data_IF_166593196838
#
_entry.id   IF_166593196838
#
_cell.length_a   1.000
_cell.length_b   1.000
_cell.length_c   1.000
_cell.angle_alpha   90.00
_cell.angle_beta   90.00
_cell.angle_gamma   90.00
#
_symmetry.space_group_name_H-M   'P 1'
#
loop_
_entity.id
_entity.type
_entity.pdbx_description
1 polymer ?
#
# COMPACT_ATOMS: atom_id res chain seq x y z
N UNK A 1 -1.42 67.11 -33.73
CA UNK A 1 -0.76 65.42 -33.73
C UNK A 1 -0.38 65.56 -31.82
N UNK A 2 0.14 66.25 -31.24
CA UNK A 2 0.85 66.36 -30.16
C UNK A 2 0.44 66.16 -28.61
N UNK A 3 -1.45 66.50 -28.88
CA UNK A 3 -2.14 66.49 -27.64
C UNK A 3 -2.29 64.58 -27.65
N UNK A 4 -2.57 64.08 -28.85
CA UNK A 4 -3.08 62.36 -28.62
C UNK A 4 -2.12 61.72 -28.71
N UNK A 5 -0.28 62.10 -28.72
CA UNK A 5 0.74 61.73 -28.06
C UNK A 5 0.54 61.40 -26.64
N UNK A 6 0.09 62.68 -25.87
CA UNK A 6 0.08 62.73 -24.59
C UNK A 6 -0.79 61.79 -24.12
N UNK A 7 -1.80 61.93 -24.38
CA UNK A 7 -2.66 60.65 -24.14
C UNK A 7 -2.75 59.59 -24.28
N UNK A 8 -1.93 59.16 -24.94
CA UNK A 8 -1.73 57.18 -25.33
C UNK A 8 -0.19 56.91 -24.30
N UNK A 9 0.36 57.87 -24.21
CA UNK A 9 1.96 58.11 -23.03
C UNK A 9 1.53 58.15 -21.77
N UNK A 10 0.41 58.98 -21.28
CA UNK A 10 -0.41 58.46 -20.06
C UNK A 10 -0.89 57.52 -19.68
N UNK A 11 -1.98 56.87 -20.75
CA UNK A 11 -2.76 55.61 -20.41
C UNK A 11 -1.47 54.42 -20.65
N UNK A 12 -0.69 54.91 -21.24
CA UNK A 12 0.18 53.35 -20.99
C UNK A 12 0.93 53.49 -19.86
N UNK A 13 1.33 54.65 -19.23
CA UNK A 13 2.07 54.81 -17.81
C UNK A 13 1.06 54.31 -16.49
N UNK A 14 -0.24 54.43 -16.64
CA UNK A 14 -1.11 54.22 -16.09
C UNK A 14 -1.41 52.41 -16.11
N UNK A 15 -1.66 51.40 -17.38
CA UNK A 15 -1.52 50.36 -17.92
C UNK A 15 -0.33 49.83 -16.71
N UNK A 16 0.95 50.87 -17.04
CA UNK A 16 2.24 49.83 -16.70
C UNK A 16 2.60 49.64 -15.05
N UNK A 17 1.99 51.30 -14.52
CA UNK A 17 1.83 50.84 -13.03
C UNK A 17 0.99 50.00 -12.76
N UNK A 18 -0.26 49.94 -12.72
CA UNK A 18 -1.25 48.46 -12.75
C UNK A 18 -0.72 47.17 -12.93
N UNK A 19 -0.05 46.94 -13.97
CA UNK A 19 0.80 45.62 -13.89
C UNK A 19 2.27 45.32 -12.76
N UNK A 20 2.31 46.47 -13.17
CA UNK A 20 3.79 46.50 -11.78
C UNK A 20 3.21 46.45 -10.16
N UNK A 21 1.87 46.46 -10.48
CA UNK A 21 0.94 46.01 -8.74
C UNK A 21 0.42 45.14 -8.81
N UNK A 22 0.05 44.36 -10.07
CA UNK A 22 -0.39 42.98 -10.05
C UNK A 22 0.96 42.09 -9.91
N UNK A 23 1.86 42.26 -10.57
CA UNK A 23 3.19 41.78 -10.37
C UNK A 23 3.95 41.46 -9.10
N UNK A 24 3.61 42.51 -8.17
CA UNK A 24 4.18 42.41 -6.68
C UNK A 24 3.74 41.58 -5.89
N UNK A 25 1.58 41.86 -6.60
CA UNK A 25 0.61 41.26 -5.01
C UNK A 25 0.69 39.54 -5.53
N UNK A 26 1.02 39.22 -7.14
CA UNK A 26 1.79 37.83 -7.80
C UNK A 26 2.98 37.21 -6.69
N UNK A 27 4.09 38.16 -6.59
CA UNK A 27 5.02 37.84 -5.91
C UNK A 27 4.58 37.05 -4.70
N UNK A 28 3.98 38.25 -3.79
CA UNK A 28 3.14 37.85 -2.55
C UNK A 28 2.77 36.48 -2.35
N UNK A 29 1.89 36.47 -3.19
CA UNK A 29 0.82 34.92 -3.54
C UNK A 29 1.66 34.26 -3.50
N UNK A 30 2.62 34.18 -4.17
CA UNK A 30 3.20 33.07 -4.94
C UNK A 30 4.21 32.43 -3.35
N UNK A 31 4.54 33.24 -2.36
CA UNK A 31 5.19 33.24 -1.56
C UNK A 31 4.48 32.69 -0.55
N UNK A 32 3.37 33.16 -0.19
CA UNK A 32 2.72 32.37 0.61
C UNK A 32 2.21 31.07 0.31
N UNK A 33 1.97 30.76 -1.08
CA UNK A 33 1.54 29.22 -1.65
C UNK A 33 2.96 28.48 -1.38
N UNK A 34 4.25 28.91 -1.72
CA UNK A 34 4.90 28.40 -1.22
C UNK A 34 5.32 27.89 0.11
N UNK A 35 5.43 28.85 0.84
CA UNK A 35 5.57 28.36 2.35
C UNK A 35 4.31 27.62 2.73
N UNK A 36 2.69 27.89 2.39
CA UNK A 36 2.05 26.68 2.53
C UNK A 36 2.07 25.02 2.05
N UNK A 37 2.92 25.07 0.81
CA UNK A 37 3.57 23.86 0.49
C UNK A 37 4.67 23.05 0.94
N UNK A 38 5.51 24.02 1.44
CA UNK A 38 6.45 23.47 2.71
C UNK A 38 5.80 22.48 4.06
N UNK A 39 4.98 23.16 4.38
CA UNK A 39 4.03 22.50 5.51
C UNK A 39 4.06 21.40 4.89
N UNK A 40 3.23 20.69 3.69
CA UNK A 40 2.21 19.77 3.21
C UNK A 40 3.22 18.95 2.49
N UNK A 41 4.86 19.26 2.65
CA UNK A 41 5.70 18.57 1.75
C UNK A 41 6.05 16.90 2.23
N UNK A 42 5.68 16.62 3.90
CA UNK A 42 5.65 15.31 4.13
C UNK A 42 4.67 14.59 3.77
N UNK A 43 3.53 15.26 3.89
CA UNK A 43 2.37 14.15 3.38
C UNK A 43 2.54 14.18 1.64
N UNK A 44 2.96 14.65 0.80
CA UNK A 44 3.42 14.33 -0.41
C UNK A 44 4.07 13.63 -0.39
N UNK A 45 5.23 13.59 0.14
CA UNK A 45 6.19 12.61 -0.01
C UNK A 45 6.01 11.23 0.20
N UNK A 46 5.29 11.17 1.30
CA UNK A 46 4.54 10.15 1.85
C UNK A 46 3.16 9.41 0.74
N UNK A 47 2.78 9.77 0.30
CA UNK A 47 1.92 9.82 -0.56
C UNK A 47 2.79 9.54 -2.13
N UNK A 48 3.97 10.01 -2.47
CA UNK A 48 4.29 9.62 -3.66
C UNK A 48 5.15 8.10 -3.41
N UNK A 49 5.81 7.74 -2.27
CA UNK A 49 6.24 7.17 -1.56
C UNK A 49 5.65 5.31 -1.84
N UNK A 50 3.84 5.82 -1.33
CA UNK A 50 3.14 4.76 -1.41
C UNK A 50 2.88 4.21 -2.67
N UNK A 51 2.65 5.51 -3.60
CA UNK A 51 2.16 5.15 -4.94
C UNK A 51 3.51 4.54 -5.83
N UNK A 52 4.91 4.64 -5.30
CA UNK A 52 5.95 4.06 -6.17
C UNK A 52 5.81 2.15 -5.38
N UNK A 53 5.76 1.96 -3.95
CA UNK A 53 5.78 1.03 -3.69
C UNK A 53 4.33 0.02 -4.16
N UNK A 54 2.97 0.52 -4.52
CA UNK A 54 2.35 -0.13 -5.08
C UNK A 54 2.40 -0.28 -6.44
N UNK A 55 3.30 0.73 -7.13
CA UNK A 55 3.34 0.87 -8.50
C UNK A 55 4.51 -0.75 -8.79
N UNK A 56 5.42 -1.18 -8.07
CA UNK A 56 6.37 -2.36 -8.08
C UNK A 56 5.25 -3.28 -7.67
N UNK A 57 4.67 -3.73 -7.28
CA UNK A 57 3.91 -4.60 -6.56
C UNK A 57 3.90 -5.62 -7.88
N UNK A 58 3.57 -5.26 -9.48
CA UNK A 58 3.41 -5.82 -10.34
C UNK A 58 5.16 -6.69 -10.58
N UNK A 59 6.38 -6.37 -9.98
CA UNK A 59 7.18 -7.42 -10.19
C UNK A 59 6.91 -8.20 -9.23
N UNK A 60 6.70 -8.36 -8.50
CA UNK A 60 5.63 -9.88 -7.91
C UNK A 60 4.92 -11.11 -8.25
N UNK A 61 3.82 -10.10 -9.09
CA UNK A 61 2.89 -10.72 -9.90
C UNK A 61 2.56 -9.79 -10.97
N UNK A 62 2.21 -10.35 -12.27
CA UNK A 62 1.60 -9.73 -13.58
C UNK A 62 -0.01 -8.99 -13.00
N UNK A 63 -0.55 -9.71 -12.05
CA UNK A 63 -1.82 -9.02 -11.87
C UNK A 63 -1.92 -7.75 -10.85
N UNK A 64 -0.67 -7.83 -10.42
CA UNK A 64 -0.96 -6.09 -9.67
C UNK A 64 -0.28 -4.77 -10.41
N UNK A 65 -1.02 -4.57 -11.21
CA UNK A 65 -0.98 -3.33 -11.57
C UNK A 65 -2.39 -2.02 -11.47
N UNK A 66 -1.42 -1.39 -10.74
CA UNK A 66 -2.46 -0.06 -10.45
C UNK A 66 -1.76 1.19 -11.30
N UNK A 67 -2.57 1.70 -11.48
CA UNK A 67 -2.52 2.90 -12.12
C UNK A 67 -2.20 4.47 -11.06
N UNK A 68 -1.74 5.39 -11.77
CA UNK A 68 -1.86 6.61 -11.21
C UNK A 68 -2.99 7.33 -11.17
N UNK A 69 -3.95 7.04 -11.93
CA UNK A 69 -5.42 7.38 -12.13
C UNK A 69 -6.13 7.11 -11.01
N UNK A 70 -5.85 5.84 -10.47
CA UNK A 70 -6.63 4.97 -9.15
C UNK A 70 -6.07 5.62 -8.09
N UNK A 71 -4.77 5.61 -7.71
CA UNK A 71 -4.07 6.02 -6.96
C UNK A 71 -4.36 7.42 -6.23
N UNK A 72 -4.77 8.49 -7.79
CA UNK A 72 -5.37 9.42 -7.49
C UNK A 72 -6.37 9.72 -6.65
N UNK A 73 -7.66 9.04 -7.24
CA UNK A 73 -8.70 9.28 -6.62
C UNK A 73 -8.75 8.24 -5.17
N UNK A 74 -8.45 7.63 -5.15
CA UNK A 74 -7.81 7.16 -3.35
C UNK A 74 -7.20 8.13 -2.76
N UNK A 75 -6.24 9.12 -3.24
CA UNK A 75 -5.35 9.65 -2.53
C UNK A 75 -6.45 11.27 -2.45
N UNK A 76 -6.99 11.93 -3.03
CA UNK A 76 -8.66 12.70 -2.88
C UNK A 76 -9.31 12.23 -1.98
N UNK A 77 -10.24 10.85 -2.19
CA UNK A 77 -10.80 10.25 -0.95
C UNK A 77 -10.70 10.36 0.27
N UNK A 78 -8.96 9.89 0.49
CA UNK A 78 -7.77 9.74 1.78
C UNK A 78 -7.94 11.62 2.52
N UNK A 79 -7.73 12.56 1.58
CA UNK A 79 -7.72 13.69 2.19
C UNK A 79 -8.77 14.44 2.17
N UNK A 80 -9.90 14.29 1.62
CA UNK A 80 -11.25 14.54 2.22
C UNK A 80 -11.38 14.12 3.64
N UNK A 81 -11.53 12.55 3.33
CA UNK A 81 -11.09 11.93 4.90
C UNK A 81 -10.79 12.01 6.59
N UNK A 82 -10.06 12.58 5.93
CA UNK A 82 -8.90 12.89 7.05
C UNK A 82 -9.41 14.19 7.55
N UNK A 83 -9.38 13.61 9.02
CA UNK A 83 -9.80 14.78 10.40
C UNK A 83 -9.43 16.08 10.05
N UNK A 84 -10.10 17.00 10.48
CA UNK A 84 -9.72 18.65 10.31
C UNK A 84 -8.86 18.56 11.61
N UNK A 85 -8.38 19.69 11.76
CA UNK A 85 -7.84 20.45 13.15
C UNK A 85 -6.68 21.39 12.71
N UNK A 86 -7.03 22.61 13.76
CA UNK A 86 -6.66 23.43 13.67
C UNK A 86 -5.01 24.24 13.49
N UNK A 87 -4.58 23.04 14.40
CA UNK A 87 -3.05 23.00 14.44
C UNK A 87 -2.31 22.50 13.28
N UNK A 88 -1.78 23.00 12.70
CA UNK A 88 -1.42 23.01 11.14
C UNK A 88 -0.04 21.54 11.10
N UNK A 89 0.29 21.33 12.37
CA UNK A 89 1.39 19.90 12.94
C UNK A 89 0.65 18.23 12.42
N UNK A 90 -1.15 18.97 13.52
CA UNK A 90 -1.85 17.68 13.86
C UNK A 90 -2.68 17.61 12.61
N UNK A 91 -3.35 18.34 11.76
CA UNK A 91 -3.37 18.27 10.45
C UNK A 91 -2.54 17.89 9.64
N UNK A 92 -1.49 18.12 9.39
CA UNK A 92 -0.41 17.15 8.28
C UNK A 92 -0.15 15.93 8.38
N UNK A 93 -0.50 15.52 9.78
CA UNK A 93 -0.62 14.19 10.92
C UNK A 93 -1.26 13.24 9.99
N UNK A 94 -2.79 13.66 10.67
CA UNK A 94 -3.85 12.97 10.33
C UNK A 94 -4.11 12.85 8.45
N UNK A 95 -3.44 13.79 7.91
CA UNK A 95 -4.02 13.52 6.29
C UNK A 95 -2.44 12.41 6.19
N UNK A 96 -1.31 12.58 6.27
CA UNK A 96 -0.58 11.25 6.56
C UNK A 96 -0.82 9.91 6.78
N UNK A 97 -1.93 10.00 8.07
CA UNK A 97 -2.65 8.82 8.36
C UNK A 97 -3.50 7.90 7.39
N UNK A 98 -4.21 9.15 7.16
CA UNK A 98 -5.58 8.90 5.97
C UNK A 98 -5.22 8.35 4.70
N UNK A 99 -4.17 9.05 4.42
CA UNK A 99 -3.25 8.81 2.85
C UNK A 99 -3.24 7.32 3.34
N UNK A 100 -1.72 6.74 4.29
CA UNK A 100 -1.89 5.92 4.28
C UNK A 100 -2.78 4.80 4.73
N UNK A 101 -3.16 4.81 5.37
CA UNK A 101 -4.35 4.03 5.77
C UNK A 101 -5.23 3.71 4.31
N UNK A 102 -5.74 4.79 3.42
CA UNK A 102 -6.55 4.61 2.64
C UNK A 102 -5.99 3.67 1.52
N UNK A 103 -4.50 3.87 1.00
CA UNK A 103 -3.58 3.57 -0.18
C UNK A 103 -3.57 2.32 0.35
N UNK A 104 -3.48 2.02 1.34
CA UNK A 104 -2.63 0.04 1.86
C UNK A 104 -4.14 -0.59 1.75
N UNK A 105 -5.56 -0.14 2.73
CA UNK A 105 -6.67 -0.87 1.98
C UNK A 105 -6.85 -0.92 1.22
N UNK A 106 -6.70 0.19 0.05
CA UNK A 106 -7.15 0.00 -1.58
C UNK A 106 -5.94 -1.17 -2.53
N UNK A 107 -4.72 -1.31 -1.60
CA UNK A 107 -3.71 -2.30 -2.09
C UNK A 107 -4.19 -3.74 -1.74
N UNK A 108 -4.56 -4.13 -0.77
CA UNK A 108 -4.64 -5.26 -0.17
C UNK A 108 -5.66 -5.83 -0.68
N UNK A 109 -6.54 -4.85 -0.92
CA UNK A 109 -7.75 -5.62 -1.94
C UNK A 109 -7.58 -6.00 -3.04
N UNK A 110 -6.56 -5.90 -3.79
CA UNK A 110 -5.58 -6.53 -4.84
C UNK A 110 -5.08 -7.60 -5.30
N UNK A 111 -4.15 -8.15 -3.84
CA UNK A 111 -3.13 -9.11 -3.30
C UNK A 111 -4.06 -10.34 -2.96
N UNK A 112 -3.10 -10.84 -3.49
CA UNK A 112 -3.54 -12.41 -3.07
C UNK A 112 -2.77 -12.89 -1.59
N UNK A 113 -3.77 -13.32 -0.58
CA UNK A 113 -3.39 -13.72 0.55
C UNK A 113 -1.87 -13.89 0.83
N UNK A 114 -1.01 -14.69 0.21
CA UNK A 114 0.20 -15.16 0.26
C UNK A 114 0.99 -14.25 0.12
N UNK A 115 0.89 -12.77 -0.61
CA UNK A 115 1.57 -11.53 -0.53
C UNK A 115 1.49 -10.16 0.04
N UNK A 116 0.27 -10.50 0.83
CA UNK A 116 -0.14 -9.42 1.82
C UNK A 116 0.94 -8.94 2.76
N UNK A 117 1.18 -9.91 3.26
CA UNK A 117 2.58 -10.00 4.77
C UNK A 117 4.05 -9.32 3.82
N UNK A 118 4.49 -9.53 2.47
CA UNK A 118 5.41 -8.96 2.16
C UNK A 118 5.10 -7.41 1.14
N UNK A 119 3.95 -7.40 0.84
CA UNK A 119 3.84 -5.69 1.00
C UNK A 119 3.99 -4.93 1.93
N UNK A 120 3.19 -5.40 3.20
CA UNK A 120 2.96 -5.00 4.33
C UNK A 120 4.31 -4.71 5.40
N UNK A 121 5.24 -5.67 4.77
CA UNK A 121 6.67 -5.49 5.47
C UNK A 121 7.27 -4.63 4.85
N UNK A 122 7.50 -4.71 2.98
CA UNK A 122 7.72 -3.05 2.42
C UNK A 122 7.09 -2.07 2.82
N UNK A 123 5.96 -1.85 2.71
CA UNK A 123 5.28 -1.05 3.31
C UNK A 123 6.00 0.00 4.77
N UNK A 124 5.89 -0.87 5.72
CA UNK A 124 6.34 -0.70 7.19
C UNK A 124 8.11 -0.08 7.10
N UNK A 125 9.18 -0.95 5.86
CA UNK A 125 10.29 -0.37 6.35
C UNK A 125 10.39 0.81 5.15
N UNK A 126 9.91 0.91 4.01
CA UNK A 126 9.97 2.19 3.67
C UNK A 126 9.59 3.63 4.00
N UNK A 127 8.57 3.19 5.06
CA UNK A 127 7.65 4.18 5.64
C UNK A 127 8.49 4.57 6.77
N UNK A 128 9.59 3.66 7.83
CA UNK A 128 10.44 3.42 8.84
C UNK A 128 11.95 4.17 8.52
N UNK A 129 12.41 3.87 6.53
CA UNK A 129 13.15 4.56 6.28
C UNK A 129 13.39 5.55 6.05
N UNK A 130 12.33 5.98 5.09
CA UNK A 130 11.84 7.66 5.21
C UNK A 130 12.10 8.85 6.40
N UNK A 131 11.52 7.78 7.43
CA UNK A 131 11.33 8.59 8.75
C UNK A 131 13.07 8.48 9.20
N UNK A 132 13.40 8.27 9.19
CA UNK A 132 14.82 7.89 9.79
C UNK A 132 15.03 7.01 10.76
N UNK A 133 14.01 6.55 11.16
CA UNK A 133 13.83 5.38 12.42
C UNK A 133 14.04 4.30 12.56
N UNK A 134 15.34 3.73 11.41
CA UNK A 134 15.46 2.11 11.09
C UNK A 134 17.03 2.05 10.50
N UNK A 135 17.84 1.41 10.88
CA UNK A 135 19.08 1.73 10.33
C UNK A 135 19.37 1.03 8.98
N UNK A 136 19.40 1.39 7.83
CA UNK A 136 19.60 0.71 6.42
C UNK A 136 20.80 -0.39 6.41
N UNK A 137 21.54 -0.60 7.46
CA UNK A 137 22.41 -1.62 7.26
C UNK A 137 21.71 -2.49 8.21
N UNK A 138 21.12 -2.68 9.45
CA UNK A 138 20.30 -3.82 9.59
C UNK A 138 19.19 -4.36 8.71
N UNK A 139 18.51 -3.65 7.99
CA UNK A 139 17.27 -3.49 7.06
C UNK A 139 17.88 -4.88 5.66
N UNK A 140 19.35 -4.53 5.33
CA UNK A 140 20.25 -4.78 4.70
C UNK A 140 20.39 -6.17 5.21
N UNK A 141 21.00 -6.62 5.99
CA UNK A 141 21.25 -7.89 6.70
C UNK A 141 19.94 -8.81 6.68
N UNK A 142 18.83 -7.96 6.90
CA UNK A 142 17.61 -8.93 7.41
C UNK A 142 17.11 -9.10 6.26
N UNK A 143 17.34 -8.17 4.87
CA UNK A 143 16.81 -8.66 3.19
C UNK A 143 17.90 -9.89 2.81
N UNK A 144 18.97 -9.84 2.71
CA UNK A 144 20.21 -10.27 1.96
C UNK A 144 20.30 -11.79 3.05
N UNK A 145 20.45 -11.60 4.05
CA UNK A 145 20.67 -12.45 4.90
C UNK A 145 22.15 -13.07 4.51
N UNK A 146 23.34 -12.46 5.00
CA UNK A 146 24.45 -12.72 4.41
C UNK A 146 24.78 -13.84 5.71
N UNK A 147 25.76 -14.88 4.96
CA UNK A 147 25.88 -15.92 5.97
C UNK A 147 27.29 -16.45 5.74
N UNK A 148 28.20 -16.84 6.81
CA UNK A 148 29.48 -16.91 6.70
C UNK A 148 29.66 -18.46 6.45
N UNK A 149 30.12 -18.90 5.34
CA UNK A 149 30.60 -20.17 4.68
C UNK A 149 31.68 -20.94 5.64
N UNK A 150 31.54 -22.60 5.62
CA UNK A 150 32.30 -22.92 6.68
C UNK A 150 32.85 -23.00 7.90
N UNK A 151 31.35 -22.59 8.55
CA UNK A 151 31.45 -22.48 10.17
C UNK A 151 30.56 -23.68 10.30
N UNK A 152 31.15 -24.19 11.62
CA UNK A 152 30.37 -25.18 12.59
C UNK A 152 29.57 -24.94 13.53
N UNK A 153 28.37 -24.72 13.69
CA UNK A 153 27.78 -24.44 15.23
C UNK A 153 28.04 -25.28 16.25
N UNK A 154 28.49 -24.55 17.14
CA UNK A 154 28.98 -25.23 18.46
C UNK A 154 28.04 -25.30 19.74
N UNK A 155 26.68 -25.55 19.03
CA UNK A 155 25.89 -25.41 19.91
C UNK A 155 24.59 -26.58 19.53
N UNK A 156 24.36 -27.35 19.87
CA UNK A 156 23.36 -28.63 19.07
C UNK A 156 21.79 -28.02 18.62
N UNK A 157 21.27 -26.98 19.35
CA UNK A 157 19.61 -26.67 18.46
C UNK A 157 20.27 -25.06 17.42
N UNK A 158 20.98 -25.09 17.26
CA UNK A 158 21.39 -24.13 16.05
C UNK A 158 21.96 -24.77 14.83
N UNK A 159 21.54 -25.09 13.33
CA UNK A 159 22.05 -25.53 12.37
C UNK A 159 23.67 -24.66 12.02
N UNK A 160 24.26 -25.03 10.80
CA UNK A 160 25.72 -24.32 10.47
C UNK A 160 25.32 -23.43 9.86
N UNK A 161 24.34 -23.41 8.86
CA UNK A 161 23.70 -22.52 7.95
C UNK A 161 23.50 -20.38 9.19
N UNK A 162 22.50 -20.93 9.66
CA UNK A 162 21.95 -20.42 11.53
C UNK A 162 23.22 -19.88 11.76
N UNK A 163 24.37 -20.48 12.17
CA UNK A 163 25.48 -20.52 12.70
C UNK A 163 26.39 -19.25 12.11
N UNK A 164 26.35 -19.54 10.90
CA UNK A 164 26.92 -18.73 10.24
C UNK A 164 26.06 -17.41 9.81
N UNK A 165 25.11 -17.26 10.12
CA UNK A 165 24.33 -15.79 9.85
C UNK A 165 24.71 -15.29 11.22
N UNK A 166 24.49 -15.87 12.60
CA UNK A 166 25.01 -15.32 13.89
C UNK A 166 25.86 -15.02 13.28
N UNK A 167 27.51 -15.46 13.03
CA UNK A 167 28.65 -14.52 12.83
C UNK A 167 28.81 -13.64 11.79
N UNK A 168 28.02 -13.87 10.59
CA UNK A 168 27.55 -12.52 9.90
C UNK A 168 27.17 -11.77 10.97
N UNK A 169 26.19 -11.82 11.61
CA UNK A 169 25.46 -10.55 12.05
C UNK A 169 26.40 -10.03 13.19
N UNK A 170 27.87 -10.92 13.79
CA UNK A 170 28.70 -10.21 15.03
C UNK A 170 29.59 -9.26 14.22
N UNK A 171 29.88 -8.82 12.78
CA UNK A 171 30.32 -8.88 12.15
C UNK A 171 30.26 -7.14 12.22
N UNK A 172 28.64 -6.84 12.84
CA UNK A 172 28.23 -5.53 12.87
C UNK A 172 28.28 -5.36 14.46
N UNK A 173 28.22 -3.78 14.84
CA UNK A 173 29.00 -3.16 16.08
C UNK A 173 28.18 -3.28 17.39
N UNK A 174 26.34 -3.47 16.76
CA UNK A 174 25.48 -3.50 17.65
C UNK A 174 25.87 -5.04 18.28
N UNK A 175 26.17 -5.87 17.45
CA UNK A 175 26.17 -7.30 17.66
C UNK A 175 26.89 -8.09 17.88
N UNK A 176 28.53 -7.51 18.53
CA UNK A 176 29.51 -8.09 18.90
C UNK A 176 29.25 -8.90 20.04
N UNK A 177 30.10 -9.99 19.97
CA UNK A 177 30.26 -11.02 21.25
C UNK A 177 28.62 -11.73 21.14
N UNK A 178 27.77 -11.66 20.03
CA UNK A 178 26.24 -12.67 19.97
C UNK A 178 26.62 -14.38 20.40
N UNK A 179 27.26 -14.60 19.22
CA UNK A 179 27.98 -15.91 19.51
C UNK A 179 28.57 -16.43 20.87
N UNK A 180 29.33 -15.36 21.17
CA UNK A 180 29.75 -16.20 22.46
C UNK A 180 28.71 -15.83 23.73
N UNK A 181 27.67 -14.91 23.66
CA UNK A 181 26.52 -15.27 24.55
C UNK A 181 25.79 -16.70 24.34
N UNK A 182 25.69 -16.74 23.23
CA UNK A 182 25.09 -18.04 22.67
C UNK A 182 25.53 -19.39 22.89
N UNK A 183 26.87 -19.20 22.84
CA UNK A 183 27.56 -20.41 23.58
C UNK A 183 28.10 -20.35 24.94
N UNK A 184 28.19 -19.23 25.70
CA UNK A 184 28.18 -19.38 27.22
C UNK A 184 27.23 -19.41 28.01
N UNK A 185 26.20 -18.95 27.27
CA UNK A 185 24.59 -18.98 27.70
C UNK A 185 23.79 -20.34 27.42
N UNK A 186 24.59 -21.58 26.52
CA UNK A 186 23.23 -22.46 25.45
C UNK A 186 22.49 -22.57 26.08
N UNK A 187 22.00 -23.50 27.62
CA UNK A 187 21.01 -23.69 27.84
C UNK A 187 19.93 -22.76 28.13
N UNK A 188 20.20 -21.35 28.09
CA UNK A 188 19.00 -20.25 27.98
C UNK A 188 18.72 -20.08 26.60
N UNK A 189 19.75 -19.82 25.12
CA UNK A 189 19.43 -19.52 24.39
C UNK A 189 19.09 -20.85 23.57
N UNK A 190 18.91 -22.16 24.05
CA UNK A 190 18.34 -23.38 23.53
C UNK A 190 17.12 -22.89 24.12
N UNK A 191 16.27 -22.68 25.17
CA UNK A 191 15.04 -22.38 25.76
C UNK A 191 14.22 -21.42 24.88
N UNK A 192 14.91 -20.48 24.24
CA UNK A 192 14.58 -19.68 24.08
C UNK A 192 13.90 -20.02 21.96
N UNK A 193 15.43 -20.33 21.73
CA UNK A 193 15.43 -21.02 20.07
C UNK A 193 14.45 -22.12 20.05
N UNK A 194 13.91 -23.31 21.08
CA UNK A 194 12.82 -23.94 21.16
C UNK A 194 11.93 -24.18 21.42
N UNK A 195 11.62 -22.57 22.03
CA UNK A 195 10.20 -21.74 22.33
C UNK A 195 9.22 -21.88 21.15
N UNK A 196 7.59 -22.66 21.16
CA UNK A 196 7.14 -22.55 20.55
C UNK A 196 6.82 -21.42 19.70
N UNK A 197 6.41 -20.28 20.50
CA UNK A 197 6.26 -18.64 19.73
C UNK A 197 7.31 -17.93 20.19
N UNK A 198 8.63 -18.23 19.88
CA UNK A 198 10.20 -17.09 20.23
C UNK A 198 9.54 -15.63 20.36
N UNK A 199 9.07 -15.36 18.99
CA UNK A 199 8.48 -13.91 18.27
C UNK A 199 7.89 -13.23 19.91
N UNK A 200 7.13 -13.83 20.53
CA UNK A 200 5.97 -13.83 21.87
C UNK A 200 7.26 -13.47 22.87
N UNK A 201 8.45 -13.79 23.12
CA UNK A 201 9.68 -14.21 24.02
C UNK A 201 10.53 -12.92 24.03
N UNK A 202 10.98 -12.86 25.18
CA UNK A 202 11.93 -11.50 25.76
C UNK A 202 13.02 -12.70 25.11
N UNK A 203 13.99 -11.89 24.39
CA UNK A 203 15.11 -12.02 24.10
C UNK A 203 16.31 -12.78 25.64
N UNK A 204 17.30 -13.10 25.61
CA UNK A 204 18.35 -13.83 26.90
C UNK A 204 18.76 -11.98 27.19
N UNK A 205 18.71 -11.85 28.51
CA UNK A 205 19.95 -10.70 28.91
C UNK A 205 20.06 -9.38 28.50
N UNK A 206 20.76 -8.44 27.76
CA UNK A 206 20.50 -7.35 27.10
C UNK A 206 20.28 -7.57 25.80
N UNK A 207 20.24 -8.41 24.70
CA UNK A 207 19.28 -8.55 23.74
C UNK A 207 17.91 -8.12 23.53
N UNK A 208 16.79 -8.34 25.09
CA UNK A 208 16.09 -7.56 24.67
C UNK A 208 15.56 -6.22 24.57
N UNK A 209 17.15 -5.58 24.58
CA UNK A 209 17.02 -3.92 24.83
C UNK A 209 17.39 -3.81 22.91
N UNK A 210 17.55 -4.78 22.52
CA UNK A 210 17.75 -4.20 20.84
C UNK A 210 15.98 -3.58 20.29
N UNK A 211 16.32 -2.57 18.94
CA UNK A 211 15.61 -2.03 18.44
C UNK A 211 14.26 -3.74 17.84
N UNK A 212 13.50 -2.98 17.37
CA UNK A 212 12.89 -3.72 17.10
C UNK A 212 12.97 -4.72 15.48
N UNK A 213 13.65 -3.74 14.70
CA UNK A 213 14.76 -4.55 13.52
C UNK A 213 16.19 -5.16 14.00
N UNK A 214 16.65 -4.67 14.68
CA UNK A 214 17.85 -5.57 15.33
C UNK A 214 17.46 -7.12 16.11
N UNK A 215 16.34 -7.02 16.80
CA UNK A 215 15.30 -8.37 17.26
C UNK A 215 14.91 -9.02 15.52
N UNK A 216 14.55 -8.38 15.00
CA UNK A 216 14.13 -9.37 13.53
C UNK A 216 15.47 -10.40 12.91
N UNK A 217 16.49 -9.23 13.31
CA UNK A 217 17.55 -9.55 12.27
C UNK A 217 17.94 -10.91 13.12
N UNK A 218 18.12 -10.97 14.90
CA UNK A 218 18.27 -12.23 15.86
C UNK A 218 17.43 -13.41 15.18
N UNK A 219 16.18 -12.93 15.35
CA UNK A 219 15.14 -13.98 14.76
C UNK A 219 15.08 -14.64 13.51
N UNK A 220 15.63 -13.66 12.26
CA UNK A 220 16.07 -14.44 10.96
C UNK A 220 17.32 -15.32 10.92
N UNK A 221 18.05 -15.35 11.43
CA UNK A 221 19.52 -15.95 12.39
C UNK A 221 19.04 -17.53 13.35
N UNK A 222 17.94 -17.38 13.88
CA UNK A 222 18.07 -18.02 15.29
C UNK A 222 16.64 -18.96 14.59
N UNK A 223 15.62 -18.15 14.48
CA UNK A 223 14.29 -18.84 14.00
C UNK A 223 13.48 -18.62 12.69
N UNK A 224 14.63 -18.66 11.63
CA UNK A 224 14.30 -18.29 10.06
C UNK A 224 12.66 -19.08 9.56
N UNK A 225 12.02 -19.97 10.53
CA UNK A 225 10.75 -20.48 10.18
C UNK A 225 9.69 -19.50 10.95
N UNK A 226 9.96 -19.09 12.00
CA UNK A 226 9.14 -17.83 12.49
C UNK A 226 9.13 -16.63 12.01
N UNK A 227 9.75 -15.95 11.25
CA UNK A 227 10.03 -14.91 10.14
C UNK A 227 8.43 -14.52 10.13
N UNK A 228 7.19 -15.21 9.37
CA UNK A 228 6.13 -14.62 9.13
C UNK A 228 5.63 -14.01 10.28
N UNK A 229 5.35 -14.89 11.63
CA UNK A 229 5.10 -14.32 13.12
C UNK A 229 5.66 -12.98 13.08
N UNK A 230 6.77 -13.11 13.29
CA UNK A 230 7.78 -11.78 13.71
C UNK A 230 7.62 -10.58 13.29
N UNK A 231 7.62 -10.70 11.69
CA UNK A 231 8.00 -9.72 10.92
C UNK A 231 5.89 -8.92 10.91
N UNK A 232 5.14 -9.91 11.21
CA UNK A 232 3.79 -9.51 11.60
C UNK A 232 3.72 -9.05 13.15
N UNK A 233 4.42 -8.91 14.42
CA UNK A 233 4.58 -8.04 15.25
C UNK A 233 5.57 -6.80 14.79
N UNK A 234 6.23 -7.28 14.43
CA UNK A 234 6.94 -6.32 13.65
C UNK A 234 6.21 -5.00 13.44
N UNK A 235 5.64 -5.36 12.33
CA UNK A 235 4.50 -4.76 11.87
C UNK A 235 3.59 -3.63 12.44
N UNK A 236 2.96 -4.75 13.26
CA UNK A 236 1.91 -4.28 14.37
C UNK A 236 2.49 -3.32 15.57
N UNK A 237 3.61 -3.26 16.18
CA UNK A 237 4.22 -2.52 16.86
C UNK A 237 4.84 -1.15 15.82
N UNK A 238 5.08 -0.65 14.76
CA UNK A 238 5.54 0.30 14.04
C UNK A 238 4.34 0.84 13.39
N UNK A 239 3.28 0.33 12.99
CA UNK A 239 2.37 1.10 12.23
C UNK A 239 1.10 0.65 12.69
N UNK A 240 0.89 0.10 13.90
CA UNK A 240 -0.47 -0.38 14.80
C UNK A 240 -0.89 -1.73 14.54
N UNK A 241 -1.67 -1.92 15.18
CA UNK A 241 -2.87 -3.30 14.74
C UNK A 241 -3.65 -3.37 13.48
N UNK A 242 -3.87 -2.11 12.86
CA UNK A 242 -4.91 -1.79 11.89
C UNK A 242 -4.16 -1.91 10.59
N UNK A 243 -3.29 -2.67 10.45
CA UNK A 243 -2.12 -3.06 9.22
C UNK A 243 -2.17 -4.63 9.12
N UNK A 244 -2.40 -5.38 10.27
CA UNK A 244 -2.01 -6.65 10.41
C UNK A 244 -3.60 -7.44 10.86
N UNK A 245 -4.53 -6.75 11.28
CA UNK A 245 -5.79 -7.16 11.22
C UNK A 245 -6.24 -7.80 9.90
N UNK A 246 -6.66 -8.73 9.22
CA UNK A 246 -7.06 -9.22 8.19
C UNK A 246 -8.78 -9.02 8.50
N UNK A 247 -9.23 -7.74 8.34
CA UNK A 247 -10.55 -7.75 8.61
C UNK A 247 -11.44 -7.76 7.01
N UNK A 248 -12.15 -8.33 6.94
CA UNK A 248 -13.00 -8.70 5.28
C UNK A 248 -13.34 -7.35 5.29
N UNK A 249 -12.78 -6.55 4.21
CA UNK A 249 -13.24 -5.67 3.32
C UNK A 249 -14.91 -5.65 3.46
N UNK A 250 -16.23 -4.50 3.76
CA UNK A 250 -17.05 -4.29 3.13
C UNK A 250 -17.04 -4.27 1.86
N UNK A 251 -17.78 -4.92 0.98
CA UNK A 251 -18.10 -4.31 -0.20
C UNK A 251 -18.66 -3.51 -0.52
N UNK A 252 -19.63 -2.73 0.33
CA UNK A 252 -20.24 -1.46 0.38
C UNK A 252 -18.83 -0.34 0.66
N UNK A 253 -17.92 -0.43 1.26
CA UNK A 253 -16.60 0.72 1.36
C UNK A 253 -15.80 0.85 0.17
N UNK A 254 -15.70 -0.94 -0.42
CA UNK A 254 -15.36 -1.02 -1.74
C UNK A 254 -15.86 -0.09 -2.86
N UNK A 255 -17.18 -0.37 -2.92
CA UNK A 255 -18.25 -0.11 -3.43
C UNK A 255 -18.18 1.58 -3.84
N UNK A 256 -18.40 2.34 -2.45
CA UNK A 256 -18.27 3.73 -2.50
C UNK A 256 -16.73 4.43 -2.74
N UNK A 257 -15.65 3.48 -3.11
CA UNK A 257 -14.44 4.01 -3.44
C UNK A 257 -14.28 3.89 -5.01
N UNK A 258 -15.13 3.19 -5.49
CA UNK A 258 -15.26 2.83 -7.09
C UNK A 258 -16.08 4.24 -7.28
N UNK A 259 -15.79 4.14 -9.40
CA UNK A 259 -16.88 4.45 -9.90
C UNK A 259 -17.22 3.95 -11.09
N UNK A 260 -17.69 5.11 -11.88
CA UNK A 260 -18.40 4.34 -13.24
C UNK A 260 -17.63 3.65 -14.20
N UNK A 261 -16.49 4.69 -14.24
CA UNK A 261 -15.66 4.67 -15.03
C UNK A 261 -14.10 3.83 -14.62
N UNK A 262 -14.43 2.87 -13.71
CA UNK A 262 -13.60 1.87 -12.88
C UNK A 262 -14.30 0.87 -12.48
N UNK A 263 -13.84 0.14 -13.35
CA UNK A 263 -14.65 -1.63 -13.05
C UNK A 263 -14.32 -1.99 -11.37
N UNK A 264 -14.89 -2.61 -11.09
CA UNK A 264 -14.56 -3.24 -9.77
C UNK A 264 -14.41 -5.41 -10.33
N UNK A 265 -12.99 -5.99 -10.09
CA UNK A 265 -12.61 -6.55 -10.11
C UNK A 265 -12.30 -7.48 -8.84
N UNK A 266 -13.58 -8.69 -8.73
CA UNK A 266 -13.24 -9.78 -7.40
C UNK A 266 -12.39 -10.97 -8.38
N UNK A 267 -11.01 -11.22 -7.67
CA UNK A 267 -10.47 -12.19 -7.77
C UNK A 267 -10.88 -13.63 -6.95
N UNK A 268 -11.67 -14.85 -7.63
CA UNK A 268 -11.83 -15.64 -6.57
C UNK A 268 -10.81 -16.49 -6.42
N UNK A 269 -10.59 -16.91 -4.93
CA UNK A 269 -10.22 -18.39 -4.73
C UNK A 269 -11.34 -19.49 -4.62
N UNK A 270 -11.12 -20.45 -4.90
CA UNK A 270 -12.31 -22.03 -4.83
C UNK A 270 -12.70 -22.00 -3.53
N UNK A 271 -14.68 -21.78 -3.82
CA UNK A 271 -15.43 -21.78 -2.80
C UNK A 271 -16.08 -20.52 -2.20
N UNK A 272 -15.30 -19.90 -2.69
CA UNK A 272 -15.47 -18.38 -2.53
C UNK A 272 -16.29 -17.28 -3.63
N UNK A 273 -17.67 -17.14 -2.97
CA UNK A 273 -18.74 -16.50 -3.84
C UNK A 273 -18.79 -15.22 -3.45
N UNK A 274 -18.67 -14.31 -4.24
CA UNK A 274 -18.64 -12.57 -3.90
C UNK A 274 -20.35 -11.91 -4.53
N UNK A 275 -20.84 -12.87 -5.30
CA UNK A 275 -21.89 -12.39 -5.93
C UNK A 275 -22.89 -11.94 -4.93
N UNK A 276 -23.25 -12.90 -3.53
CA UNK A 276 -23.89 -12.85 -2.54
C UNK A 276 -23.71 -11.07 -1.96
N UNK A 277 -22.67 -10.97 -1.76
CA UNK A 277 -22.32 -9.23 -1.43
C UNK A 277 -22.51 -8.00 -2.26
N UNK A 278 -22.54 -8.51 -3.40
CA UNK A 278 -22.91 -7.79 -4.57
C UNK A 278 -24.46 -7.22 -4.56
N UNK A 279 -24.89 -8.56 -4.51
CA UNK A 279 -26.43 -8.76 -4.63
C UNK A 279 -26.99 -8.25 -3.18
N UNK A 280 -26.74 -8.37 -2.22
CA UNK A 280 -26.85 -7.73 -0.91
C UNK A 280 -26.87 -6.18 -0.51
N UNK A 281 -25.85 -5.63 -1.13
CA UNK A 281 -25.64 -4.26 -1.32
C UNK A 281 -26.80 -3.50 -2.56
N UNK A 282 -26.29 -4.37 -3.68
CA UNK A 282 -27.70 -3.90 -4.93
C UNK A 282 -28.60 -3.67 -4.43
N UNK A 283 -29.45 -4.49 -3.11
CA UNK A 283 -31.00 -4.70 -3.09
C UNK A 283 -30.95 -3.35 -2.05
N UNK A 284 -29.99 -2.86 -1.56
CA UNK A 284 -30.21 -1.88 -0.84
C UNK A 284 -30.03 -0.24 -1.28
N UNK A 285 -29.58 -0.47 -2.65
CA UNK A 285 -29.31 0.20 -3.71
C UNK A 285 -30.59 0.51 -4.57
N UNK A 286 -31.28 -0.82 -4.50
CA UNK A 286 -31.97 -1.07 -5.50
C UNK A 286 -31.74 -0.87 -6.84
N UNK A 287 -30.31 -1.50 -6.91
CA UNK A 287 -30.22 -2.67 -8.29
C UNK A 287 -30.39 -4.36 -7.87
N UNK A 288 -31.53 -4.58 -8.46
CA UNK A 288 -32.14 -6.03 -8.10
C UNK A 288 -32.50 -6.72 -9.97
N UNK A 289 -32.75 -7.63 -9.93
CA UNK A 289 -33.27 -8.43 -11.18
C UNK A 289 -34.30 -7.99 -11.55
N UNK A 290 -35.25 -8.16 -10.25
CA UNK A 290 -37.10 -7.37 -10.32
C UNK A 290 -37.02 -5.60 -11.16
N UNK A 291 -35.99 -5.39 -10.44
CA UNK A 291 -35.78 -4.09 -11.13
C UNK A 291 -35.14 -3.85 -12.19
N UNK A 292 -34.91 -5.14 -13.39
CA UNK A 292 -34.48 -5.32 -14.87
C UNK A 292 -33.04 -4.02 -14.79
N UNK A 293 -32.48 -3.82 -13.49
CA UNK A 293 -31.22 -3.21 -13.23
C UNK A 293 -30.02 -3.42 -12.84
N UNK A 294 -30.04 -4.81 -12.72
CA UNK A 294 -29.15 -5.57 -12.37
C UNK A 294 -28.89 -6.69 -13.43
N UNK A 295 -27.90 -7.23 -14.55
CA UNK A 295 -27.50 -7.68 -15.47
C UNK A 295 -26.41 -8.24 -14.37
N UNK A 296 -26.65 -9.77 -14.76
CA UNK A 296 -25.93 -11.26 -14.70
C UNK A 296 -25.17 -11.95 -15.43
N UNK A 297 -24.01 -11.73 -16.62
CA UNK A 297 -23.97 -13.06 -17.66
C UNK A 297 -22.83 -13.94 -17.47
N UNK A 298 -22.59 -15.11 -17.26
CA UNK A 298 -21.76 -15.96 -17.63
C UNK A 298 -20.77 -16.17 -18.69
N UNK A 299 -19.62 -15.53 -19.03
CA UNK A 299 -18.91 -15.48 -20.19
C UNK A 299 -18.85 -17.14 -20.79
N UNK A 300 -19.74 -17.69 -21.58
CA UNK A 300 -19.22 -18.99 -22.28
C UNK A 300 -19.36 -18.88 -23.77
N UNK A 301 -19.56 -19.68 -24.69
CA UNK A 301 -19.87 -19.84 -26.05
C UNK A 301 -21.02 -19.02 -26.74
N UNK A 302 -20.60 -18.04 -27.15
CA UNK A 302 -21.64 -17.40 -27.69
C UNK A 302 -22.33 -16.22 -26.97
N UNK A 303 -21.73 -16.28 -25.54
CA UNK A 303 -22.36 -15.01 -24.72
C UNK A 303 -21.97 -13.70 -24.88
N UNK A 304 -21.17 -13.27 -25.89
CA UNK A 304 -20.14 -12.29 -25.86
C UNK A 304 -21.30 -11.04 -25.98
N UNK A 305 -21.78 -10.92 -27.31
CA UNK A 305 -22.64 -10.65 -27.64
C UNK A 305 -24.20 -10.06 -26.83
N UNK A 306 -24.57 -10.93 -25.77
CA UNK A 306 -25.39 -10.63 -24.82
C UNK A 306 -24.16 -9.63 -23.87
N UNK A 307 -23.55 -9.90 -23.28
CA UNK A 307 -22.61 -9.28 -22.48
C UNK A 307 -22.47 -7.37 -22.93
N UNK A 308 -21.71 -7.42 -24.01
CA UNK A 308 -22.18 -5.95 -25.12
C UNK A 308 -23.18 -5.65 -24.68
N UNK A 309 -24.64 -6.21 -25.10
CA UNK A 309 -25.72 -5.18 -24.94
C UNK A 309 -25.97 -5.17 -23.48
N UNK A 310 -25.96 -6.13 -22.59
CA UNK A 310 -25.69 -5.29 -21.24
C UNK A 310 -25.07 -4.24 -20.47
N UNK A 311 -23.96 -3.91 -21.60
CA UNK A 311 -23.20 -2.83 -21.25
C UNK A 311 -22.87 -1.54 -21.75
N UNK A 312 -23.59 -1.86 -23.01
CA UNK A 312 -24.43 -0.41 -23.62
C UNK A 312 -25.76 -0.19 -23.36
N UNK A 313 -26.49 -0.89 -22.91
CA UNK A 313 -28.05 -0.62 -22.16
C UNK A 313 -27.51 0.03 -20.18
N UNK A 314 -26.67 -0.64 -20.12
CA UNK A 314 -26.04 0.55 -18.23
C UNK A 314 -25.44 1.01 -18.58
N UNK A 315 -24.40 1.35 -19.50
CA UNK A 315 -23.96 2.93 -19.86
C UNK A 315 -24.63 3.98 -20.47
N UNK A 316 -26.22 3.18 -20.85
CA UNK A 316 -27.13 4.97 -21.00
C UNK A 316 -28.12 4.89 -19.79
N UNK A 317 -28.52 3.81 -19.32
CA UNK A 317 -29.23 3.96 -17.72
C UNK A 317 -28.79 3.39 -16.97
N UNK A 318 -27.60 3.45 -16.27
CA UNK A 318 -26.53 3.60 -14.89
C UNK A 318 -27.03 2.57 -14.08
N UNK A 319 -27.24 0.78 -14.87
CA UNK A 319 -27.26 -0.25 -14.62
C UNK A 319 -26.17 -0.82 -13.88
N UNK A 320 -26.20 -2.04 -13.09
CA UNK A 320 -25.32 -2.58 -12.93
C UNK A 320 -25.28 -3.61 -13.39
N UNK A 321 -23.86 -4.31 -13.95
CA UNK A 321 -23.55 -5.30 -15.03
C UNK A 321 -22.34 -6.31 -14.24
N UNK A 322 -23.01 -7.12 -13.74
CA UNK A 322 -22.20 -8.55 -13.31
C UNK A 322 -21.40 -9.92 -14.70
N UNK A 323 -20.22 -9.56 -14.54
CA UNK A 323 -19.75 -10.94 -15.92
C UNK A 323 -18.98 -11.78 -15.25
N UNK A 324 -18.75 -12.84 -15.88
CA UNK A 324 -18.92 -14.12 -14.72
C UNK A 324 -17.60 -14.97 -15.65
N UNK A 325 -16.43 -15.59 -15.22
CA UNK A 325 -16.05 -16.78 -16.34
C UNK A 325 -15.31 -16.03 -17.19
N UNK A 326 -14.53 -14.75 -17.10
CA UNK A 326 -13.66 -14.15 -18.16
C UNK A 326 -12.35 -14.83 -18.32
N UNK A 327 -11.76 -15.17 -16.93
CA UNK A 327 -10.29 -15.53 -18.02
C UNK A 327 -10.55 -16.72 -18.94
N UNK A 328 -11.47 -17.55 -19.06
CA UNK A 328 -11.26 -18.65 -20.01
C UNK A 328 -11.44 -18.55 -21.63
N UNK A 329 -11.04 -16.84 -21.98
CA UNK A 329 -11.20 -16.48 -23.26
C UNK A 329 -10.03 -15.54 -23.31
N UNK A 330 -8.46 -15.81 -23.50
CA UNK A 330 -7.94 -15.03 -24.20
C UNK A 330 -7.57 -13.44 -25.40
N UNK A 331 -8.84 -13.09 -25.60
CA UNK A 331 -9.24 -12.46 -26.79
C UNK A 331 -10.44 -11.35 -26.04
N UNK A 332 -11.29 -11.78 -25.54
CA UNK A 332 -12.45 -11.07 -25.31
C UNK A 332 -11.88 -9.80 -24.01
N UNK A 333 -11.18 -10.15 -23.07
CA UNK A 333 -10.39 -8.88 -22.22
C UNK A 333 -9.80 -8.10 -22.68
N UNK A 334 -8.82 -8.11 -23.42
CA UNK A 334 -8.44 -7.31 -24.66
C UNK A 334 -9.30 -5.57 -25.15
N UNK A 335 -10.38 -6.26 -25.73
CA UNK A 335 -11.22 -5.21 -26.61
C UNK A 335 -12.33 -4.69 -25.22
N UNK A 336 -12.70 -5.72 -24.10
CA UNK A 336 -13.29 -5.06 -23.28
C UNK A 336 -12.39 -3.69 -22.52
N UNK A 337 -10.88 -4.02 -22.11
CA UNK A 337 -10.22 -2.86 -22.07
C UNK A 337 -10.17 -1.63 -22.31
N UNK A 338 -10.48 -1.44 -24.00
CA UNK A 338 -10.59 -0.83 -24.44
C UNK A 338 -11.93 -0.22 -25.11
N UNK A 339 -12.83 -0.59 -24.74
CA UNK A 339 -14.55 0.04 -25.15
C UNK A 339 -14.82 0.23 -23.65
N UNK A 340 -14.48 -0.32 -22.54
CA UNK A 340 -15.17 -0.66 -21.29
C UNK A 340 -14.52 0.56 -19.99
N UNK A 341 -14.38 1.58 -20.18
CA UNK A 341 -14.45 1.95 -18.64
C UNK A 341 -15.57 1.68 -17.38
N UNK A 342 -16.12 0.30 -17.66
CA UNK A 342 -16.76 -0.09 -16.91
C UNK A 342 -17.07 -1.78 -16.66
N UNK A 343 -16.87 -2.31 -14.96
CA UNK A 343 -16.52 -3.61 -14.70
C UNK A 343 -16.13 -4.90 -15.16
N UNK A 344 -15.06 -5.30 -14.84
CA UNK A 344 -14.72 -6.56 -15.17
C UNK A 344 -14.20 -7.36 -14.22
N UNK A 345 -14.98 -8.79 -13.77
CA UNK A 345 -14.71 -10.13 -12.90
C UNK A 345 -14.04 -10.89 -12.80
N UNK A 346 -12.99 -11.22 -12.59
CA UNK A 346 -12.05 -12.33 -13.31
C UNK A 346 -12.03 -13.56 -11.93
N UNK A 347 -12.41 -14.78 -12.15
CA UNK A 347 -12.62 -16.20 -11.11
C UNK A 347 -10.76 -16.36 -12.32
N UNK A 348 -10.04 -16.98 -11.00
CA UNK A 348 -8.87 -17.72 -11.54
C UNK A 348 -9.88 -19.40 -10.88
N UNK A 349 -9.36 -20.12 -11.43
CA UNK A 349 -10.21 -21.22 -11.22
C UNK A 349 -9.41 -22.42 -10.04
#
# INVERSE_FOLDING_TARGET
MYIHSRDVLAKAVVVMAAFGHHVKEAKVTEAKINEAREHYRAAAARASLLYFIMNDLNKIHPMYQFSLKAFSVVFQKAVLKAEPDEDLKQRVSNLIDSITSSVFQYTTRGLFECDKLTYIAQLAFQILLMNTEINPADLDFLLRYPVQPGVMSPVDFLSNHSWGGVKSLCSMEEFRNLDRDIEGSAKRWKKFVESECPEKEKFPQEWKNKSSLQRLCMMRALRPDRMTYAVRDFVEEKLGSKYVIGRALDFAASFEESGPATPMCFILSPGVDPLKDVEKHGKRLGFTFDNKNLHNVSLGQGQEVIAEQALDLAARNGHWVILQKCVSRTSFPVKLVKDIELSLVTSLG
#
